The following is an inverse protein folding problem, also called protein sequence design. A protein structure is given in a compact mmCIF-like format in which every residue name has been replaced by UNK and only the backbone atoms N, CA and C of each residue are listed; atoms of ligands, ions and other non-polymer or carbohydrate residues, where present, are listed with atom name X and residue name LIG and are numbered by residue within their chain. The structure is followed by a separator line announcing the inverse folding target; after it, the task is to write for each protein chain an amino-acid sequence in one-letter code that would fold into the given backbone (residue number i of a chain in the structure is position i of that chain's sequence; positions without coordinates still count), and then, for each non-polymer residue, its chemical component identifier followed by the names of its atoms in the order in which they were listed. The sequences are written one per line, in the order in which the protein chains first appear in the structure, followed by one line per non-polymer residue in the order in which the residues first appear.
data_IF_529338514503
#
_entry.id   IF_529338514503
#
_cell.length_a   1.000
_cell.length_b   1.000
_cell.length_c   1.000
_cell.angle_alpha   90.00
_cell.angle_beta   90.00
_cell.angle_gamma   90.00
#
_symmetry.space_group_name_H-M   'P 1'
#
loop_
_entity.id
_entity.type
_entity.pdbx_description
1 polymer ?
#
# COMPACT_ATOMS: atom_id res chain seq x y z
N UNK A 1 11.39 -8.85 8.80
CA UNK A 1 10.93 -7.61 8.01
C UNK A 1 11.75 -7.02 7.46
N UNK A 2 11.95 -6.66 5.96
CA UNK A 2 12.86 -6.19 4.96
C UNK A 2 12.11 -4.85 4.46
N UNK A 3 12.78 -3.79 4.51
CA UNK A 3 12.19 -2.90 3.68
C UNK A 3 12.59 -2.86 2.30
N UNK A 4 11.20 -2.47 1.59
CA UNK A 4 11.43 -2.44 0.14
C UNK A 4 12.09 -0.80 -0.52
N UNK A 5 12.81 -0.64 -1.18
CA UNK A 5 12.74 0.51 -1.53
C UNK A 5 12.21 1.46 -2.72
N UNK A 6 11.31 2.21 -2.76
CA UNK A 6 11.12 3.41 -3.68
C UNK A 6 11.91 3.49 -4.46
N UNK A 7 12.09 2.60 -6.06
CA UNK A 7 13.05 3.22 -7.37
C UNK A 7 12.47 4.06 -7.94
N UNK A 8 11.14 5.01 -7.92
CA UNK A 8 10.64 6.30 -8.06
C UNK A 8 10.42 7.27 -7.54
N UNK A 9 11.18 7.30 -6.27
CA UNK A 9 11.63 8.22 -5.17
C UNK A 9 12.92 9.57 -5.36
N UNK A 10 12.33 10.70 -5.53
CA UNK A 10 13.05 11.59 -6.19
C UNK A 10 12.90 11.92 -7.86
N UNK A 11 12.62 11.13 -8.84
CA UNK A 11 11.84 11.36 -9.68
C UNK A 11 11.45 12.63 -9.86
N UNK A 12 11.28 13.40 -11.15
CA UNK A 12 10.75 14.75 -10.73
C UNK A 12 9.01 14.63 -11.53
N UNK A 13 8.87 13.99 -12.08
CA UNK A 13 7.67 13.29 -12.40
C UNK A 13 6.91 12.54 -11.68
N UNK A 14 7.64 11.95 -10.09
CA UNK A 14 6.75 11.16 -9.60
C UNK A 14 6.26 11.77 -8.27
N UNK A 15 4.58 11.20 -8.21
CA UNK A 15 4.25 12.26 -7.28
C UNK A 15 2.73 11.77 -6.93
N UNK A 16 3.29 10.37 -6.93
CA UNK A 16 2.10 9.25 -6.03
C UNK A 16 1.41 9.73 -4.97
N UNK A 17 0.42 9.44 -4.51
CA UNK A 17 -0.45 10.36 -3.67
C UNK A 17 -0.36 9.08 -1.96
N UNK A 18 0.28 8.31 -2.36
CA UNK A 18 0.38 7.10 -1.23
C UNK A 18 1.43 7.32 -1.20
N UNK A 19 2.79 7.25 -1.91
CA UNK A 19 4.41 6.84 -1.48
C UNK A 19 5.14 7.39 -1.99
N UNK A 20 5.24 8.63 -2.28
CA UNK A 20 6.28 9.32 -2.37
C UNK A 20 6.26 10.13 -1.35
N UNK A 21 7.82 10.10 -0.95
CA UNK A 21 8.02 10.58 0.11
C UNK A 21 8.39 12.18 0.30
N UNK A 22 8.41 12.85 -0.90
CA UNK A 22 8.50 14.04 -0.75
C UNK A 22 7.45 14.93 -1.11
N UNK A 23 5.93 14.41 -1.03
CA UNK A 23 4.49 14.76 -0.81
C UNK A 23 4.22 15.55 0.63
N UNK A 24 3.62 16.89 0.26
CA UNK A 24 3.60 17.60 1.26
C UNK A 24 2.14 16.71 1.47
N UNK A 25 1.55 17.03 0.64
CA UNK A 25 -0.15 16.51 0.82
C UNK A 25 -0.65 15.11 1.09
N UNK A 26 0.16 14.24 0.87
CA UNK A 26 0.07 12.68 0.37
C UNK A 26 0.04 11.52 1.76
N UNK A 27 0.24 10.41 1.54
CA UNK A 27 -0.02 10.03 2.50
C UNK A 27 1.95 9.20 3.11
N UNK A 28 2.59 9.24 1.96
CA UNK A 28 4.08 9.10 2.33
C UNK A 28 4.19 7.89 3.12
N UNK A 29 3.55 6.57 2.60
CA UNK A 29 4.09 5.47 2.88
C UNK A 29 5.13 4.73 2.48
N UNK A 30 5.21 3.75 3.50
CA UNK A 30 7.10 3.01 3.32
C UNK A 30 6.23 1.91 3.55
N UNK A 31 7.18 1.04 3.11
CA UNK A 31 6.60 -0.62 2.67
C UNK A 31 7.84 -1.85 3.04
N UNK A 32 8.08 -2.62 3.81
CA UNK A 32 8.62 -3.96 4.25
C UNK A 32 8.36 -5.42 3.99
N UNK A 33 8.64 -5.68 3.30
CA UNK A 33 8.38 -7.31 3.21
C UNK A 33 8.60 -8.53 4.60
N UNK A 34 7.43 -8.77 4.63
CA UNK A 34 7.47 -10.06 6.12
C UNK A 34 7.07 -11.46 5.75
N UNK A 35 7.68 -12.46 4.91
CA UNK A 35 7.23 -13.08 4.36
C UNK A 35 6.91 -13.14 3.22
N UNK A 36 4.96 -13.51 2.92
CA UNK A 36 4.00 -13.52 2.08
C UNK A 36 3.18 -12.24 2.13
N UNK A 37 3.87 -11.41 3.19
CA UNK A 37 3.15 -9.60 3.53
C UNK A 37 3.71 -8.91 3.13
N UNK A 38 3.49 -7.96 2.35
CA UNK A 38 3.45 -6.30 3.00
C UNK A 38 3.08 -5.90 3.96
N UNK A 39 4.18 -5.10 4.78
CA UNK A 39 3.80 -4.37 6.03
C UNK A 39 3.74 -2.74 5.58
N UNK A 40 3.42 -1.87 6.56
CA UNK A 40 3.10 -0.56 6.53
C UNK A 40 2.93 -0.80 7.72
N UNK A 41 3.88 0.46 8.30
CA UNK A 41 3.70 1.00 9.70
C UNK A 41 3.57 2.57 9.31
N UNK A 42 1.92 3.42 9.45
CA UNK A 42 1.61 4.73 8.46
C UNK A 42 0.95 5.31 10.27
N UNK A 43 1.93 6.86 9.91
CA UNK A 43 1.41 7.93 10.85
C UNK A 43 0.39 8.94 10.82
N UNK A 44 -0.77 8.30 11.24
CA UNK A 44 -2.26 9.19 11.33
C UNK A 44 -1.85 10.86 11.38
N UNK A 45 -2.42 11.95 10.90
CA UNK A 45 -2.02 13.47 10.77
C UNK A 45 -3.61 13.60 10.84
N UNK A 46 -3.75 14.64 11.53
CA UNK A 46 -4.99 15.54 11.62
C UNK A 46 -5.78 15.93 10.72
N UNK A 47 -4.83 16.13 9.53
CA UNK A 47 -5.40 16.70 8.11
C UNK A 47 -6.08 15.43 7.55
N UNK A 48 -6.18 14.05 7.79
CA UNK A 48 -6.87 13.22 7.30
C UNK A 48 -8.40 13.10 8.04
N UNK A 49 -8.48 13.77 8.40
CA UNK A 49 -9.80 13.12 9.47
C UNK A 49 -10.90 13.62 8.48
N UNK A 50 -12.39 12.58 9.32
CA UNK A 50 -13.73 12.14 8.31
C UNK A 50 -13.91 13.30 9.82
N UNK A 51 -14.48 12.47 10.36
CA UNK A 51 -15.34 13.21 12.10
C UNK A 51 -14.28 13.14 12.60
N UNK A 52 -14.61 14.40 13.90
CA UNK A 52 -13.54 14.69 14.76
C UNK A 52 -12.54 13.57 15.34
N UNK A 53 -11.44 13.69 15.09
CA UNK A 53 -10.25 12.74 15.70
C UNK A 53 -10.39 10.98 14.90
N UNK A 54 -11.18 11.02 14.13
CA UNK A 54 -11.43 9.98 13.84
C UNK A 54 -10.75 9.94 11.92
N UNK A 55 -9.70 8.85 11.48
CA UNK A 55 -9.20 8.70 10.34
C UNK A 55 -10.67 8.86 9.14
N UNK A 56 -10.33 9.60 8.14
CA UNK A 56 -11.58 9.50 7.50
C UNK A 56 -11.14 8.39 6.01
N UNK A 57 -12.95 7.28 6.08
CA UNK A 57 -12.97 6.37 5.84
C UNK A 57 -12.26 5.82 4.12
N UNK A 58 -12.34 7.41 3.33
CA UNK A 58 -11.60 7.57 1.53
C UNK A 58 -9.75 7.32 2.32
N UNK A 59 -9.54 7.71 3.07
CA UNK A 59 -7.98 7.33 3.41
C UNK A 59 -7.98 6.39 4.16
N UNK A 60 -8.80 5.59 4.52
CA UNK A 60 -8.44 4.51 4.96
C UNK A 60 -8.50 3.60 3.66
N UNK A 61 -9.75 3.72 2.98
CA UNK A 61 -9.48 2.66 1.05
C UNK A 61 -8.17 3.43 0.47
N UNK A 62 -7.72 4.18 0.58
CA UNK A 62 -6.67 4.57 -0.01
C UNK A 62 -5.17 3.94 0.53
N UNK A 63 -4.94 3.81 1.78
CA UNK A 63 -3.63 3.61 2.40
C UNK A 63 -4.17 1.66 2.22
N UNK A 64 -5.26 1.05 1.87
CA UNK A 64 -5.43 -0.54 1.29
C UNK A 64 -5.19 -0.56 -0.11
N UNK A 65 -5.35 0.63 -0.77
CA UNK A 65 -5.34 0.27 -2.02
C UNK A 65 -3.88 0.49 -2.60
N UNK A 66 -3.29 1.21 -2.13
CA UNK A 66 -1.56 1.83 -1.88
C UNK A 66 -1.03 0.44 -1.25
N UNK A 67 -1.20 -0.15 -0.38
CA UNK A 67 -0.48 -1.04 0.01
C UNK A 67 -0.57 -2.15 -0.68
N UNK A 68 -2.17 -2.66 -1.52
CA UNK A 68 -2.33 -3.61 -2.16
C UNK A 68 -0.84 -3.53 -3.68
N UNK A 69 -1.12 -2.30 -4.37
CA UNK A 69 -0.47 -2.21 -5.51
C UNK A 69 0.89 -2.94 -5.22
N UNK A 70 1.88 -2.42 -3.81
CA UNK A 70 3.18 -2.63 -3.65
C UNK A 70 3.22 -4.34 -3.31
N UNK A 71 1.84 -4.69 -2.75
CA UNK A 71 2.20 -6.12 -3.20
C UNK A 71 2.56 -6.68 -4.80
N UNK A 72 1.81 -6.28 -5.75
CA UNK A 72 1.65 -6.25 -7.17
C UNK A 72 3.83 -5.81 -7.62
N UNK A 73 3.73 -5.23 -7.22
CA UNK A 73 5.24 -4.49 -7.33
C UNK A 73 6.07 -5.54 -6.93
N UNK A 74 6.33 -5.42 -6.17
CA UNK A 74 7.19 -6.61 -4.85
C UNK A 74 7.10 -7.99 -5.25
N UNK A 75 5.60 -8.84 -5.15
CA UNK A 75 5.42 -10.03 -5.68
C UNK A 75 5.45 -10.62 -6.94
N UNK A 76 4.81 -10.07 -7.89
CA UNK A 76 4.76 -10.00 -8.99
C UNK A 76 5.50 -9.11 -10.46
N UNK A 77 6.80 -8.42 -9.76
CA UNK A 77 7.40 -7.30 -10.79
C UNK A 77 6.81 -6.84 -11.76
N UNK A 78 5.31 -6.67 -11.61
CA UNK A 78 4.90 -5.78 -12.48
C UNK A 78 3.58 -4.36 -11.85
N UNK A 79 3.25 -3.98 -12.93
CA UNK A 79 2.41 -3.29 -12.75
C UNK A 79 1.12 -3.94 -12.48
N UNK A 80 -0.27 -2.98 -12.44
CA UNK A 80 -1.59 -3.53 -12.55
C UNK A 80 -2.42 -2.15 -12.38
N UNK A 81 -3.74 -2.49 -12.32
CA UNK A 81 -5.04 -1.65 -12.29
C UNK A 81 -5.81 -2.17 -10.95
N UNK A 82 -6.25 -1.17 -10.06
CA UNK A 82 -7.32 -1.97 -9.08
C UNK A 82 -8.57 -2.03 -10.04
N UNK A 83 -9.10 -3.07 -10.44
CA UNK A 83 -10.35 -3.40 -10.75
C UNK A 83 -11.76 -3.09 -9.92
N UNK A 84 -11.64 -3.67 -8.66
CA UNK A 84 -12.40 -3.45 -7.63
C UNK A 84 -11.88 -3.94 -5.95
N UNK A 85 -12.57 -2.82 -5.20
CA UNK A 85 -12.36 -3.14 -3.87
C UNK A 85 -13.52 -2.78 -3.26
N UNK A 86 -13.53 -3.67 -1.67
CA UNK A 86 -14.42 -3.78 -0.81
C UNK A 86 -13.33 -3.49 0.06
N UNK A 87 -14.45 -2.40 0.94
CA UNK A 87 -13.94 -2.16 2.47
C UNK A 87 -14.55 -2.34 3.51
N UNK A 88 -14.18 -3.44 4.74
CA UNK A 88 -15.20 -2.75 6.01
C UNK A 88 -14.30 -2.28 7.29
N UNK A 89 -15.62 -1.91 7.83
CA UNK A 89 -14.45 -0.93 8.63
C UNK A 89 -15.48 -1.45 10.33
N UNK A 90 -14.61 -2.14 10.87
CA UNK A 90 -15.31 -2.92 11.97
C UNK A 90 -15.10 -1.61 13.23
N UNK A 91 -13.99 -1.06 13.29
CA UNK A 91 -13.46 -0.13 14.61
C UNK A 91 -13.42 1.25 14.33
N UNK A 92 -13.27 2.23 14.84
CA UNK A 92 -12.89 3.68 14.13
C UNK A 92 -10.96 3.46 13.94
N UNK A 93 -10.20 3.92 13.28
CA UNK A 93 -9.48 4.53 13.56
C UNK A 93 -9.18 5.75 13.69
N UNK A 94 -8.53 6.73 14.97
CA UNK A 94 -8.03 8.03 15.36
C UNK A 94 -6.71 8.57 15.05
N UNK A 95 -7.18 9.60 14.60
CA UNK A 95 -6.04 10.56 13.56
C UNK A 95 -5.26 10.89 14.88
N UNK A 96 -5.03 11.28 16.26
CA UNK A 96 -4.04 10.98 17.46
C UNK A 96 -3.67 9.70 18.08
N UNK A 97 -3.88 8.29 16.64
CA UNK A 97 -2.80 7.37 17.24
C UNK A 97 -1.74 7.55 16.84
N UNK A 98 -0.71 6.79 17.43
CA UNK A 98 0.78 6.75 17.33
C UNK A 98 1.14 6.34 15.81
N UNK A 99 0.55 5.29 15.70
CA UNK A 99 1.00 5.00 14.62
C UNK A 99 -0.16 3.35 14.37
N UNK A 100 -0.61 3.29 13.30
CA UNK A 100 -1.07 1.95 12.47
C UNK A 100 -0.49 1.14 11.66
N UNK A 101 -0.72 -0.35 11.70
CA UNK A 101 -0.28 -1.26 11.07
C UNK A 101 -1.35 -1.83 10.10
N UNK A 102 -0.48 -1.66 8.95
CA UNK A 102 -1.04 -2.37 7.44
C UNK A 102 -0.60 -3.31 7.50
N UNK A 103 -1.05 -4.72 6.35
CA UNK A 103 -0.42 -5.74 6.17
C UNK A 103 -1.55 -5.98 5.09
N UNK A 104 -0.55 -6.97 4.05
CA UNK A 104 -1.21 -7.23 2.76
C UNK A 104 -0.47 -8.63 2.07
N UNK A 105 -1.59 -9.50 1.64
CA UNK A 105 -1.08 -10.16 0.88
C UNK A 105 -1.79 -10.95 -0.18
N UNK A 106 -1.20 -12.02 -0.95
CA UNK A 106 -2.58 -12.85 -2.07
C UNK A 106 -2.72 -13.88 -1.68
N UNK A 107 -4.53 -13.57 -1.89
CA UNK A 107 -5.34 -14.85 -1.35
C UNK A 107 -5.45 -16.07 -2.51
N UNK A 108 -5.16 -15.00 -3.46
CA UNK A 108 -5.92 -16.08 -5.03
C UNK A 108 -5.56 -14.85 -6.03
N UNK A 109 -4.89 -16.20 -7.37
CA UNK A 109 -4.54 -15.75 -8.49
C UNK A 109 -4.96 -16.38 -9.36
N UNK A 110 -5.81 -15.98 -10.49
CA UNK A 110 -6.63 -16.90 -11.60
C UNK A 110 -6.37 -16.02 -12.82
N UNK A 111 -4.78 -16.61 -13.31
CA UNK A 111 -4.22 -15.61 -14.58
C UNK A 111 -3.40 -14.33 -13.92
N UNK A 112 -3.88 -13.11 -14.70
CA UNK A 112 -3.58 -12.11 -14.61
C UNK A 112 -4.62 -11.20 -13.71
N UNK A 113 -5.68 -11.68 -12.98
CA UNK A 113 -5.97 -11.82 -12.10
C UNK A 113 -5.99 -12.09 -10.45
N UNK A 114 -5.59 -11.17 -9.54
CA UNK A 114 -4.67 -11.13 -8.25
C UNK A 114 -6.05 -10.44 -7.27
N UNK A 115 -6.44 -11.59 -6.26
CA UNK A 115 -7.09 -10.79 -5.12
C UNK A 115 -6.10 -10.73 -3.85
N UNK A 116 -6.29 -9.45 -3.60
CA UNK A 116 -5.29 -9.23 -2.13
C UNK A 116 -6.04 -8.94 -0.85
N UNK A 117 -6.06 -9.47 0.57
CA UNK A 117 -6.47 -9.32 1.62
C UNK A 117 -5.83 -7.79 2.13
N UNK A 118 -6.44 -7.16 2.65
CA UNK A 118 -5.76 -6.07 3.47
C UNK A 118 -5.92 -6.01 4.50
N UNK A 119 -5.23 -5.76 5.70
CA UNK A 119 -5.66 -5.71 7.19
C UNK A 119 -5.29 -4.11 7.80
N UNK A 120 -5.93 -3.56 8.32
CA UNK A 120 -5.62 -2.46 9.19
C UNK A 120 -6.19 -2.51 10.75
N UNK A 121 -4.81 -2.78 11.60
CA UNK A 121 -4.82 -2.84 12.55
C UNK A 121 -4.96 -0.84 13.91
N UNK A 122 -5.27 -0.52 14.83
CA UNK A 122 -4.89 0.36 14.99
C UNK A 122 -4.03 0.35 15.97
N UNK A 123 -3.34 1.65 16.59
CA UNK A 123 -2.49 1.58 17.72
C UNK A 123 -2.46 0.42 19.12
N UNK A 124 -3.31 -0.22 19.18
CA UNK A 124 -3.38 -1.08 20.15
C UNK A 124 -3.57 -2.51 19.63
N UNK A 125 -3.27 -2.55 18.49
CA UNK A 125 -3.16 -3.63 17.60
C UNK A 125 -4.16 -4.75 18.03
N UNK A 126 -5.95 -4.13 16.98
CA UNK A 126 -6.79 -4.31 17.13
C UNK A 126 -7.09 -4.29 15.75
N UNK A 127 -8.00 -5.02 14.63
CA UNK A 127 -8.08 -5.63 13.65
C UNK A 127 -9.50 -3.97 13.86
N UNK A 128 -9.30 -3.14 12.85
CA UNK A 128 -9.92 -2.12 12.78
C UNK A 128 -10.78 -1.93 11.36
N UNK A 129 -9.93 -2.05 10.28
CA UNK A 129 -10.48 -1.87 8.55
C UNK A 129 -10.36 -3.14 8.10
N UNK A 130 -10.78 -4.06 7.50
CA UNK A 130 -10.23 -4.94 6.27
C UNK A 130 -10.43 -4.88 4.91
N UNK A 131 -9.90 -5.08 3.99
CA UNK A 131 -10.30 -4.64 1.94
C UNK A 131 -9.65 -6.10 1.34
N UNK A 132 -10.92 -6.08 0.75
CA UNK A 132 -9.93 -6.95 -0.26
C UNK A 132 -10.35 -6.41 -1.66
N UNK A 133 -9.06 -6.08 -2.29
CA UNK A 133 -8.91 -5.52 -3.50
C UNK A 133 -8.47 -6.75 -4.85
N UNK A 134 -9.10 -6.34 -5.72
CA UNK A 134 -8.81 -7.06 -7.26
C UNK A 134 -7.96 -6.34 -7.99
N UNK A 135 -6.66 -7.05 -8.22
CA UNK A 135 -6.02 -6.50 -9.13
C UNK A 135 -5.84 -6.88 -10.67
N UNK A 136 -5.78 -6.29 -11.47
CA UNK A 136 -5.24 -6.62 -13.14
C UNK A 136 -4.46 -6.37 -13.47
N UNK A 137 -3.53 -7.50 -13.55
CA UNK A 137 -2.01 -7.57 -13.73
C UNK A 137 -1.51 -7.16 -14.80
N UNK A 138 -0.68 -6.39 -15.57
CA UNK A 138 0.39 -5.98 -16.81
C UNK A 138 0.69 -6.76 -17.20
N UNK A 139 1.13 -7.65 -18.34
CA UNK A 139 2.40 -7.87 -18.53
C UNK A 139 3.77 -7.12 -18.21
N UNK A 140 5.07 -7.74 -17.85
CA UNK A 140 5.63 -7.00 -17.11
C UNK A 140 6.67 -6.13 -18.27
N UNK A 141 6.58 -6.57 -19.69
CA UNK A 141 6.91 -5.11 -21.24
C UNK A 141 6.34 -3.88 -20.87
N UNK A 142 4.71 -4.32 -20.95
CA UNK A 142 3.74 -3.27 -20.93
C UNK A 142 4.00 -2.25 -19.56
N UNK A 143 4.57 -2.90 -18.35
CA UNK A 143 4.36 -2.49 -17.32
C UNK A 143 5.45 -1.23 -17.89
N UNK A 144 6.85 -1.74 -17.48
CA UNK A 144 8.13 -0.82 -18.35
C UNK A 144 8.11 0.16 -19.32
N UNK A 145 6.69 -0.18 -20.47
CA UNK A 145 7.50 0.01 -21.73
C UNK A 145 6.25 1.42 -21.36
N UNK A 146 5.02 1.23 -21.00
CA UNK A 146 3.80 2.65 -20.65
C UNK A 146 3.32 2.92 -19.40
N UNK A 147 4.32 2.04 -18.17
CA UNK A 147 4.33 2.59 -17.27
C UNK A 147 5.71 3.33 -15.97
N UNK A 148 6.45 2.85 -16.51
CA UNK A 148 7.71 3.36 -16.44
C UNK A 148 7.61 2.34 -14.88
N UNK A 149 7.86 1.07 -15.08
CA UNK A 149 7.97 0.17 -13.67
C UNK A 149 9.30 0.25 -14.30
N UNK A 150 9.76 -0.31 -12.74
CA UNK A 150 11.17 -0.22 -12.20
C UNK A 150 10.86 -1.62 -11.51
N UNK A 151 11.87 -2.19 -11.26
CA UNK A 151 12.37 -3.52 -10.42
C UNK A 151 12.12 -2.75 -8.78
N UNK A 152 11.51 -3.32 -8.10
CA UNK A 152 11.02 -3.75 -6.58
C UNK A 152 12.38 -4.43 -5.84
N UNK A 153 13.18 -3.45 -5.51
CA UNK A 153 14.18 -4.62 -4.16
C UNK A 153 14.36 -3.99 -3.07
N UNK A 154 14.42 -4.88 -1.89
CA UNK A 154 14.82 -4.48 -0.34
C UNK A 154 16.14 -3.89 -0.48
N UNK A 155 16.17 -3.27 0.64
CA UNK A 155 17.31 -2.43 1.25
C UNK A 155 18.79 -3.79 1.18
N UNK A 156 18.44 -4.76 1.78
CA UNK A 156 19.41 -5.91 1.52
C UNK A 156 20.07 -6.77 0.15
N UNK A 157 19.03 -6.91 -0.48
CA UNK A 157 19.04 -6.70 -2.21
C UNK A 157 20.00 -5.85 -2.86
N UNK A 158 20.06 -4.94 -2.54
CA UNK A 158 20.29 -3.46 -3.10
C UNK A 158 22.60 -3.55 -2.85
N UNK A 159 22.22 -4.31 -1.49
CA UNK A 159 23.69 -3.70 -0.73
C UNK A 159 24.75 -5.20 -1.18
N UNK A 160 23.85 -6.15 -2.00
CA UNK A 160 24.43 -7.26 -1.86
C UNK A 160 25.79 -6.84 -3.57
#
# INVERSE_FOLDING_TARGET
MKKIVNPWAGEPTYHCYGCDPNSENGLRMEFFEDGDYIVSHWHPRAEFQGWRNTLHGGIQATLADEIASWVVFRKFQTSGVTSRMEVKYHKPVHTTDDHITLRAKVIKQMRNVITIEVEIFNAVDELSTTATCIYFLFPQQRAREEFGFMEFKTEDELNK
#
